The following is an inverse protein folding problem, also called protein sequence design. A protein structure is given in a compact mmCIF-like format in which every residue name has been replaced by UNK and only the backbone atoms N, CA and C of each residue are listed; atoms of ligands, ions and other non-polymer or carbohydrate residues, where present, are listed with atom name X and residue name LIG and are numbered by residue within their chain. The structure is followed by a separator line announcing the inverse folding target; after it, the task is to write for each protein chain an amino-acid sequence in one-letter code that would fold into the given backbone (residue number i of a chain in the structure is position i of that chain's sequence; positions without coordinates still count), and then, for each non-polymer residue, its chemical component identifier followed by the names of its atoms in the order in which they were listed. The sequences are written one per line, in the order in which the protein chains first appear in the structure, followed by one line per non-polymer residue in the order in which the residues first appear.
data_IF_078926879787
#
_entry.id   IF_078926879787
#
_cell.length_a   1.000
_cell.length_b   1.000
_cell.length_c   1.000
_cell.angle_alpha   90.00
_cell.angle_beta   90.00
_cell.angle_gamma   90.00
#
_symmetry.space_group_name_H-M   'P 1'
#
loop_
_entity.id
_entity.type
_entity.pdbx_description
1 polymer ?
#
# COMPACT_ATOMS: atom_id res chain seq x y z
N UNK A 1 -40.28 5.03 -9.25
CA UNK A 1 -39.71 3.92 -8.82
C UNK A 1 -38.92 3.92 -7.31
N UNK A 2 -39.61 3.39 -6.49
CA UNK A 2 -39.13 3.51 -4.90
C UNK A 2 -37.99 2.64 -4.72
N UNK A 3 -36.81 3.23 -4.51
CA UNK A 3 -35.39 2.60 -4.29
C UNK A 3 -35.91 2.62 -2.61
N UNK A 4 -36.40 1.13 -2.24
CA UNK A 4 -36.72 0.94 -0.64
C UNK A 4 -35.03 1.67 0.03
N UNK A 5 -35.27 1.76 1.46
CA UNK A 5 -34.52 1.81 1.95
C UNK A 5 -33.86 1.38 2.17
N UNK A 6 -32.15 0.99 1.98
CA UNK A 6 -31.13 0.37 2.17
C UNK A 6 -31.56 -0.29 3.83
N UNK A 7 -31.19 -1.47 4.03
CA UNK A 7 -30.92 -1.90 5.31
C UNK A 7 -29.88 -1.39 6.29
N UNK A 8 -30.50 -1.52 7.21
CA UNK A 8 -29.37 -0.70 8.13
C UNK A 8 -28.11 -1.28 8.02
N UNK A 9 -27.06 -0.59 7.73
CA UNK A 9 -25.52 -1.03 7.60
C UNK A 9 -25.10 -1.30 9.26
N UNK A 10 -24.41 -2.18 9.46
CA UNK A 10 -23.55 -2.22 10.93
C UNK A 10 -23.03 -0.96 10.93
N UNK A 11 -22.86 -0.56 12.39
CA UNK A 11 -22.13 0.85 12.71
C UNK A 11 -20.97 0.91 12.20
N UNK A 12 -20.29 -0.01 11.97
CA UNK A 12 -18.45 0.20 11.00
C UNK A 12 -18.33 0.20 9.29
N UNK A 13 -19.48 -0.23 8.84
CA UNK A 13 -19.31 -0.83 7.45
C UNK A 13 -19.27 0.43 6.51
N UNK A 14 -17.95 0.58 6.14
CA UNK A 14 -17.44 1.83 5.19
C UNK A 14 -18.63 2.23 3.87
N UNK A 15 -19.49 3.03 4.00
CA UNK A 15 -20.05 3.46 2.90
C UNK A 15 -19.84 4.38 1.64
N UNK A 16 -19.36 4.07 0.47
CA UNK A 16 -19.30 4.41 -1.03
C UNK A 16 -20.00 4.80 -1.36
N UNK A 17 -20.27 6.12 -1.97
CA UNK A 17 -20.99 6.31 -3.28
C UNK A 17 -20.29 6.49 -4.51
N UNK A 18 -20.79 6.38 -5.40
CA UNK A 18 -20.28 5.72 -6.76
C UNK A 18 -21.45 6.57 -7.74
N UNK A 19 -20.60 7.45 -8.47
CA UNK A 19 -21.56 7.77 -10.22
C UNK A 19 -21.35 6.98 -10.93
N UNK A 20 -21.89 5.46 -11.74
CA UNK A 20 -20.81 4.78 -12.27
C UNK A 20 -21.15 5.29 -14.11
N UNK A 21 -22.16 6.05 -14.12
CA UNK A 21 -21.96 7.16 -15.50
C UNK A 21 -20.29 7.70 -15.70
N UNK A 22 -20.35 8.28 -14.17
CA UNK A 22 -18.96 9.15 -14.40
C UNK A 22 -17.30 8.32 -14.37
N UNK A 23 -17.64 6.88 -13.77
CA UNK A 23 -16.66 6.07 -13.99
C UNK A 23 -16.64 5.47 -15.22
N UNK A 24 -17.75 5.24 -16.29
CA UNK A 24 -17.89 4.88 -17.37
C UNK A 24 -17.05 6.01 -17.88
N UNK A 25 -17.35 6.95 -18.25
CA UNK A 25 -16.61 8.03 -18.72
C UNK A 25 -15.19 8.25 -18.43
N UNK A 26 -14.89 7.80 -17.35
CA UNK A 26 -13.25 8.21 -17.19
C UNK A 26 -12.60 7.27 -17.67
N UNK A 27 -13.06 5.77 -17.23
CA UNK A 27 -12.62 4.60 -17.74
C UNK A 27 -12.56 4.90 -19.49
N UNK A 28 -12.88 5.69 -20.19
CA UNK A 28 -12.66 5.88 -21.86
C UNK A 28 -11.70 6.63 -21.96
N UNK A 29 -11.42 7.65 -21.18
CA UNK A 29 -10.29 8.43 -21.31
C UNK A 29 -8.99 8.25 -21.57
N UNK A 30 -8.31 9.15 -21.46
CA UNK A 30 -6.65 9.11 -21.38
C UNK A 30 -6.39 9.63 -19.99
N UNK A 31 -5.05 9.20 -19.21
CA UNK A 31 -4.98 9.83 -18.02
C UNK A 31 -5.60 11.55 -18.05
N UNK A 32 -4.52 11.88 -18.47
CA UNK A 32 -4.66 13.76 -18.80
C UNK A 32 -6.22 14.37 -19.23
N UNK A 33 -6.40 12.90 -19.97
CA UNK A 33 -8.00 13.99 -20.08
C UNK A 33 -8.77 13.88 -18.97
N UNK A 34 -8.68 12.15 -18.26
CA UNK A 34 -9.72 12.21 -17.13
C UNK A 34 -9.10 12.84 -15.77
N UNK A 35 -8.13 13.34 -15.79
CA UNK A 35 -7.40 14.36 -14.58
C UNK A 35 -7.90 15.85 -15.01
N UNK A 36 -7.98 16.18 -16.37
CA UNK A 36 -9.15 17.53 -16.29
C UNK A 36 -10.45 17.41 -16.29
N UNK A 37 -11.07 16.26 -16.70
CA UNK A 37 -12.48 15.89 -16.11
C UNK A 37 -12.66 16.32 -15.05
N UNK A 38 -11.83 15.35 -13.91
CA UNK A 38 -12.04 15.25 -12.66
C UNK A 38 -11.83 16.39 -11.94
N UNK A 39 -11.25 17.28 -12.51
CA UNK A 39 -10.41 18.77 -11.66
C UNK A 39 -11.89 19.80 -12.56
N UNK A 40 -12.47 19.43 -13.65
CA UNK A 40 -13.39 20.24 -14.17
C UNK A 40 -14.67 20.02 -12.51
N UNK A 41 -15.12 18.58 -12.47
CA UNK A 41 -16.04 18.33 -11.38
C UNK A 41 -15.64 18.47 -9.75
N UNK A 42 -14.71 18.61 -9.59
CA UNK A 42 -13.88 18.79 -8.35
C UNK A 42 -13.71 17.69 -7.12
N UNK A 43 -13.52 16.44 -8.38
CA UNK A 43 -13.43 15.32 -7.86
C UNK A 43 -12.15 14.77 -7.43
N UNK A 44 -11.46 14.39 -6.01
CA UNK A 44 -9.88 14.33 -6.06
C UNK A 44 -9.29 13.31 -6.30
N UNK A 45 -10.52 11.97 -6.44
CA UNK A 45 -9.85 11.02 -6.55
C UNK A 45 -11.22 9.81 -7.58
N UNK A 46 -11.02 8.85 -8.38
CA UNK A 46 -12.34 8.43 -8.75
C UNK A 46 -12.37 6.97 -7.65
N UNK A 47 -13.96 6.86 -7.88
CA UNK A 47 -14.69 5.98 -7.02
C UNK A 47 -14.25 4.66 -7.02
N UNK A 48 -13.62 4.20 -8.27
CA UNK A 48 -13.01 2.80 -8.47
C UNK A 48 -11.36 2.69 -7.36
N UNK A 49 -10.72 3.58 -7.54
CA UNK A 49 -9.50 3.62 -6.76
C UNK A 49 -10.17 3.94 -5.10
N UNK A 50 -10.79 4.81 -4.80
CA UNK A 50 -11.72 4.70 -3.60
C UNK A 50 -12.06 3.48 -3.21
N UNK A 51 -12.84 2.86 -3.61
CA UNK A 51 -13.40 1.55 -3.81
C UNK A 51 -12.46 0.74 -3.53
N UNK A 52 -11.17 0.45 -4.07
CA UNK A 52 -9.89 -0.30 -4.12
C UNK A 52 -9.33 -0.37 -2.70
N UNK A 53 -8.73 1.04 -1.86
CA UNK A 53 -8.66 1.60 -0.67
C UNK A 53 -9.58 0.99 0.27
N UNK A 54 -10.76 1.21 0.13
CA UNK A 54 -11.23 0.81 1.57
C UNK A 54 -12.05 -0.73 1.37
N UNK A 55 -11.65 -1.27 0.25
CA UNK A 55 -11.88 -3.10 0.27
C UNK A 55 -10.09 -3.56 1.02
N UNK A 56 -9.04 -3.20 0.15
CA UNK A 56 -7.88 -3.28 1.42
C UNK A 56 -8.37 -3.23 2.30
N UNK A 57 -8.31 -1.99 3.37
CA UNK A 57 -8.52 -1.66 4.72
C UNK A 57 -9.45 -2.71 5.47
N UNK A 58 -10.90 -3.01 4.47
CA UNK A 58 -11.49 -3.58 5.07
C UNK A 58 -11.40 -5.27 5.31
N UNK A 59 -10.02 -5.77 4.62
CA UNK A 59 -9.33 -6.85 4.76
C UNK A 59 -8.70 -6.77 5.63
N UNK A 60 -7.96 -5.82 6.26
CA UNK A 60 -7.26 -5.50 6.77
C UNK A 60 -5.71 -6.01 6.08
N UNK A 61 -5.54 -5.16 5.30
CA UNK A 61 -4.67 -5.62 4.29
C UNK A 61 -3.59 -4.42 4.17
N UNK A 62 -2.71 -4.40 3.97
CA UNK A 62 -1.45 -3.29 3.85
C UNK A 62 -0.35 -3.97 3.14
N UNK A 63 0.42 -2.66 2.44
CA UNK A 63 1.78 -3.16 1.61
C UNK A 63 2.83 -2.61 2.01
N UNK A 64 3.77 -2.94 1.93
CA UNK A 64 5.47 -3.02 1.91
C UNK A 64 6.23 -2.62 1.04
N UNK A 65 6.98 -2.23 0.69
CA UNK A 65 8.48 -2.25 -0.60
C UNK A 65 9.22 -2.97 -0.58
N UNK A 66 9.32 -3.64 -1.71
CA UNK A 66 11.01 -3.66 -1.52
C UNK A 66 11.97 -3.02 -3.29
N UNK A 67 13.02 -2.78 -2.95
CA UNK A 67 13.80 -1.84 -3.75
C UNK A 67 15.40 -2.76 -4.27
N UNK A 68 15.02 -3.44 -5.30
CA UNK A 68 16.46 -3.17 -5.85
C UNK A 68 17.25 -2.54 -6.73
N UNK A 69 17.80 -2.52 -7.70
CA UNK A 69 19.13 -2.24 -8.48
C UNK A 69 17.63 -1.96 -9.68
N UNK A 70 17.33 -2.39 -10.14
CA UNK A 70 16.29 -2.95 -11.54
C UNK A 70 14.89 -2.87 -11.01
N UNK A 71 14.12 -3.15 -9.80
CA UNK A 71 13.27 -3.14 -9.46
C UNK A 71 12.22 -2.77 -7.96
N UNK A 72 11.07 -2.19 -8.38
CA UNK A 72 10.74 -1.67 -7.14
C UNK A 72 9.24 -2.64 -7.41
N UNK A 73 8.85 -3.32 -5.98
CA UNK A 73 7.83 -4.19 -5.87
C UNK A 73 7.10 -4.05 -4.77
N UNK A 74 5.88 -3.51 -5.04
CA UNK A 74 4.64 -3.58 -3.60
C UNK A 74 4.49 -5.30 -3.25
N UNK A 75 4.30 -5.33 -1.80
CA UNK A 75 3.51 -7.24 -1.65
C UNK A 75 2.79 -6.65 -0.36
N UNK A 76 1.66 -7.40 -0.73
CA UNK A 76 0.24 -7.43 0.24
C UNK A 76 0.59 -8.14 0.76
N UNK A 77 0.60 -7.84 2.52
CA UNK A 77 0.55 -8.33 3.56
C UNK A 77 -0.72 -8.04 4.34
N UNK A 78 -0.65 -9.18 5.75
CA UNK A 78 -2.15 -8.22 6.31
C UNK A 78 -1.75 -7.48 7.77
N UNK A 79 -1.89 -6.00 7.71
CA UNK A 79 -1.69 -5.51 8.97
C UNK A 79 -1.73 -6.26 10.03
N UNK A 80 -0.46 -5.94 11.05
CA UNK A 80 0.24 -6.27 12.06
C UNK A 80 1.22 -7.59 11.44
N UNK A 81 1.62 -7.72 10.97
CA UNK A 81 2.15 -9.22 10.43
C UNK A 81 3.85 -8.84 10.23
N UNK A 82 4.05 -9.67 11.17
CA UNK A 82 5.66 -9.49 11.57
C UNK A 82 6.76 -9.88 10.19
N UNK A 83 7.79 -9.42 10.48
CA UNK A 83 8.61 -9.32 9.66
C UNK A 83 9.18 -10.39 9.21
N UNK A 84 9.28 -11.43 9.42
CA UNK A 84 9.61 -12.71 9.11
C UNK A 84 8.54 -13.48 8.29
N UNK A 85 7.51 -13.06 8.43
CA UNK A 85 5.94 -13.73 7.85
C UNK A 85 6.16 -12.48 5.88
N UNK A 86 6.30 -11.01 6.27
CA UNK A 86 6.46 -10.35 5.28
C UNK A 86 7.89 -11.07 4.17
N UNK A 87 9.02 -11.47 5.29
CA UNK A 87 9.71 -11.90 3.96
C UNK A 87 9.34 -13.46 3.38
N UNK A 88 8.73 -14.02 4.31
CA UNK A 88 7.75 -15.13 3.36
C UNK A 88 7.33 -14.98 2.25
N UNK A 89 6.66 -13.95 2.01
CA UNK A 89 5.87 -13.63 1.21
C UNK A 89 6.83 -13.33 -0.25
N UNK A 90 7.97 -12.91 -0.22
CA UNK A 90 9.00 -13.04 -0.96
C UNK A 90 9.16 -14.15 -1.75
N UNK A 91 10.01 -15.01 -0.64
CA UNK A 91 9.87 -15.98 -0.81
C UNK A 91 10.48 -16.77 0.55
N UNK A 92 10.28 -18.25 0.49
CA UNK A 92 10.45 -19.28 1.72
C UNK A 92 11.70 -19.13 2.32
N UNK A 93 12.83 -19.19 1.24
CA UNK A 93 14.32 -19.40 1.70
C UNK A 93 14.48 -18.04 2.55
N UNK A 94 13.82 -16.83 2.26
CA UNK A 94 14.35 -15.40 2.81
C UNK A 94 13.46 -15.58 4.41
N UNK A 95 12.55 -16.39 4.36
CA UNK A 95 11.96 -16.85 5.75
C UNK A 95 13.17 -17.30 6.76
N UNK A 96 13.37 -18.57 5.73
CA UNK A 96 14.33 -19.32 6.39
C UNK A 96 15.35 -18.58 7.20
N UNK A 97 16.14 -18.00 6.55
CA UNK A 97 17.24 -17.31 6.58
C UNK A 97 17.55 -16.44 7.45
N UNK A 98 16.30 -15.88 7.71
CA UNK A 98 15.84 -14.05 8.04
C UNK A 98 17.26 -14.10 9.46
N UNK A 99 18.23 -12.97 8.75
CA UNK A 99 18.76 -12.38 10.04
C UNK A 99 18.06 -11.07 10.39
N UNK A 100 18.11 -10.19 9.90
CA UNK A 100 17.26 -8.62 10.42
C UNK A 100 16.34 -8.36 8.65
N UNK A 101 15.33 -7.20 9.42
CA UNK A 101 15.21 -6.40 7.81
C UNK A 101 15.57 -4.80 8.20
N UNK A 102 16.20 -4.42 7.43
CA UNK A 102 16.32 -3.08 7.13
C UNK A 102 15.02 -2.11 6.42
N UNK A 103 14.52 -1.29 7.76
CA UNK A 103 13.42 -0.86 7.64
C UNK A 103 13.63 0.80 7.32
N UNK A 104 13.30 1.20 6.18
CA UNK A 104 12.80 2.68 6.11
C UNK A 104 11.20 3.46 5.34
N UNK A 105 11.07 4.51 6.21
CA UNK A 105 9.95 5.03 5.45
C UNK A 105 9.74 5.30 4.28
N UNK A 106 8.97 5.65 3.70
CA UNK A 106 8.59 5.87 2.08
C UNK A 106 9.13 7.85 2.36
N UNK A 107 8.73 8.45 3.27
CA UNK A 107 8.87 10.32 3.36
C UNK A 107 10.50 9.77 3.36
N UNK A 108 11.31 9.16 4.36
CA UNK A 108 12.42 9.10 4.57
C UNK A 108 13.51 8.59 3.26
N UNK A 109 13.00 7.80 2.90
CA UNK A 109 13.90 7.44 1.69
C UNK A 109 13.33 8.52 0.06
N UNK A 110 12.13 9.04 0.02
CA UNK A 110 12.26 10.20 -1.24
C UNK A 110 12.87 10.89 -0.60
N UNK A 111 13.13 11.61 0.36
CA UNK A 111 14.35 12.70 0.79
C UNK A 111 15.62 12.69 1.04
N UNK A 112 16.22 11.12 1.23
CA UNK A 112 17.57 11.48 1.32
C UNK A 112 17.73 10.32 0.38
N UNK A 113 16.75 9.68 -0.76
CA UNK A 113 16.91 9.01 -1.80
C UNK A 113 18.02 8.00 -1.67
N UNK A 114 18.79 7.20 -1.32
CA UNK A 114 19.23 6.37 -0.71
C UNK A 114 19.36 5.43 0.64
N UNK A 115 19.58 3.81 0.72
CA UNK A 115 19.84 3.60 1.77
C UNK A 115 20.62 4.03 2.67
N UNK A 116 21.90 4.19 2.24
CA UNK A 116 23.27 4.70 2.20
C UNK A 116 23.20 5.99 3.30
N UNK A 117 22.07 6.65 2.41
CA UNK A 117 22.07 8.16 3.29
C UNK A 117 21.30 7.95 3.81
N UNK A 118 20.12 7.23 4.39
CA UNK A 118 18.88 6.38 5.55
C UNK A 118 20.22 6.26 6.48
N UNK A 119 21.02 5.13 6.44
CA UNK A 119 21.94 4.62 7.07
C UNK A 119 22.25 5.61 7.92
N UNK A 120 23.40 6.57 7.00
CA UNK A 120 24.16 7.64 7.30
C UNK A 120 23.93 8.48 8.48
N UNK A 121 22.53 9.15 8.09
CA UNK A 121 21.53 10.10 8.99
C UNK A 121 21.08 9.26 10.22
N UNK A 122 20.86 7.96 10.97
CA UNK A 122 20.51 6.98 11.76
C UNK A 122 18.63 7.00 10.97
N UNK A 123 18.36 7.43 9.98
CA UNK A 123 16.75 7.30 9.55
C UNK A 123 16.61 5.23 8.77
N UNK A 124 18.10 4.85 9.08
CA UNK A 124 17.45 3.39 8.87
C UNK A 124 17.67 2.67 9.44
N UNK A 125 16.44 1.62 10.37
CA UNK A 125 15.81 0.89 11.25
C UNK A 125 16.85 -0.54 11.04
N UNK A 126 17.39 -0.87 11.94
CA UNK A 126 17.21 -2.77 11.92
C UNK A 126 16.49 -3.54 12.81
N UNK A 127 16.04 -4.63 12.07
CA UNK A 127 14.46 -4.81 12.63
C UNK A 127 14.56 -6.17 13.37
N UNK A 128 14.07 -6.91 13.54
CA UNK A 128 13.67 -8.36 14.23
C UNK A 128 13.19 -8.90 13.31
N UNK A 129 12.94 -10.19 13.84
CA UNK A 129 11.81 -11.43 13.39
C UNK A 129 10.22 -11.28 13.57
N UNK A 130 10.31 -10.24 14.52
CA UNK A 130 8.77 -9.94 15.90
C UNK A 130 8.72 -8.64 15.52
N UNK A 131 9.24 -7.63 14.45
CA UNK A 131 8.98 -6.34 14.35
C UNK A 131 7.83 -6.34 13.32
N UNK A 132 6.76 -5.77 13.84
CA UNK A 132 5.60 -5.42 13.09
C UNK A 132 5.60 -4.27 11.88
N UNK A 133 5.42 -5.33 10.64
CA UNK A 133 5.88 -3.76 9.72
C UNK A 133 4.70 -2.71 9.69
N UNK A 134 5.23 -1.43 8.97
CA UNK A 134 3.94 -0.37 8.68
C UNK A 134 3.69 -0.80 7.53
N UNK A 135 2.56 0.26 7.12
CA UNK A 135 1.97 0.43 5.76
C UNK A 135 3.07 1.62 4.84
N UNK A 136 3.44 0.86 3.74
CA UNK A 136 3.90 1.80 2.88
C UNK A 136 5.57 1.62 3.60
N UNK A 137 5.97 1.16 4.50
CA UNK A 137 7.23 0.56 4.63
C UNK A 137 8.81 0.23 3.61
N UNK A 138 9.65 0.64 3.38
CA UNK A 138 10.43 0.34 2.51
C UNK A 138 11.65 -0.83 2.99
N UNK A 139 11.87 -1.98 2.88
CA UNK A 139 12.26 -2.93 3.42
C UNK A 139 13.53 -3.59 2.68
N UNK A 140 14.23 -4.29 3.21
CA UNK A 140 15.54 -5.13 2.69
C UNK A 140 15.85 -5.65 3.40
N UNK A 141 15.50 -7.22 3.29
CA UNK A 141 15.74 -8.51 4.15
C UNK A 141 17.17 -9.14 4.17
N UNK A 142 17.65 -8.86 5.16
CA UNK A 142 18.42 -9.96 5.29
C UNK A 142 18.87 -11.06 5.76
N UNK A 143 19.33 -12.02 4.74
CA UNK A 143 19.11 -13.55 5.45
C UNK A 143 20.68 -14.21 5.07
N UNK A 144 20.87 -15.17 5.50
CA UNK A 144 21.36 -16.47 5.07
C UNK A 144 21.38 -17.80 4.49
N UNK A 145 21.65 -18.06 3.20
CA UNK A 145 21.24 -19.38 2.58
C UNK A 145 22.05 -20.00 2.94
#
# INVERSE_FOLDING_TARGET
SQIGNPPALPAECPVLSVCGKLEEELAQLSDDEAGELMSEYGIAESSLVRMIQTSYDLLGLMSFYTTGEDEVRAWTIRKLSPAVEAARTIHSDIARGFIRAEVVTYDDLIELKTFAKARDVGKLRLEGKEYVLQDGEIVHFRFNV
#
